data_IF_753918297423
#
_entry.id   IF_753918297423
#
_cell.length_a   1.000
_cell.length_b   1.000
_cell.length_c   1.000
_cell.angle_alpha   90.00
_cell.angle_beta   90.00
_cell.angle_gamma   90.00
#
_symmetry.space_group_name_H-M   'P 1'
#
loop_
_entity.id
_entity.type
_entity.pdbx_description
1 polymer ?
#
# COMPACT_ATOMS: atom_id res chain seq x y z
N UNK A 1 -9.65 1.99 -16.20
CA UNK A 1 -9.68 0.42 -16.81
C UNK A 1 -9.60 -0.53 -15.19
N UNK A 2 -8.35 0.09 -14.44
CA UNK A 2 -8.07 -0.39 -13.33
C UNK A 2 -9.24 -0.41 -12.33
N UNK A 3 -9.89 0.08 -11.94
CA UNK A 3 -10.85 0.26 -10.99
C UNK A 3 -11.99 -0.56 -11.49
N UNK A 4 -12.06 -0.75 -13.29
CA UNK A 4 -13.25 -1.18 -12.83
C UNK A 4 -12.79 -2.58 -13.31
N UNK A 5 -11.67 -3.16 -13.52
CA UNK A 5 -11.24 -4.55 -13.15
C UNK A 5 -10.73 -5.21 -11.79
N UNK A 6 -10.78 -4.00 -10.58
CA UNK A 6 -10.85 -4.40 -9.20
C UNK A 6 -12.17 -4.58 -8.76
N UNK A 7 -13.28 -3.79 -9.66
CA UNK A 7 -14.85 -3.93 -9.70
C UNK A 7 -15.33 -4.95 -9.47
N UNK A 8 -14.88 -5.48 -10.57
CA UNK A 8 -15.25 -6.90 -11.13
C UNK A 8 -14.71 -8.54 -10.53
N UNK A 9 -14.27 -7.61 -9.12
CA UNK A 9 -13.67 -9.23 -8.13
C UNK A 9 -14.93 -9.83 -7.83
N UNK A 10 -14.49 -11.50 -8.02
CA UNK A 10 -15.53 -12.21 -7.25
C UNK A 10 -15.00 -13.20 -6.95
N UNK A 11 -15.49 -14.69 -6.88
CA UNK A 11 -14.50 -15.72 -6.07
C UNK A 11 -13.43 -16.17 -7.33
N UNK A 12 -14.14 -16.19 -8.38
CA UNK A 12 -12.94 -16.21 -9.84
C UNK A 12 -11.98 -15.71 -9.81
N UNK A 13 -12.40 -14.33 -9.73
CA UNK A 13 -11.63 -12.93 -10.15
C UNK A 13 -10.58 -12.26 -8.48
N UNK A 14 -9.83 -13.34 -7.81
CA UNK A 14 -9.07 -13.15 -7.20
C UNK A 14 -7.44 -12.12 -7.62
N UNK A 15 -6.82 -11.61 -6.22
CA UNK A 15 -5.82 -11.04 -7.04
C UNK A 15 -4.97 -11.95 -6.00
N UNK A 16 -3.85 -12.22 -6.76
CA UNK A 16 -3.00 -13.38 -6.83
C UNK A 16 -1.41 -12.69 -6.52
N UNK A 17 -1.42 -11.70 -6.70
CA UNK A 17 0.06 -10.81 -6.57
C UNK A 17 -0.52 -9.49 -6.52
N UNK A 18 0.43 -8.52 -5.86
CA UNK A 18 0.70 -7.31 -5.74
C UNK A 18 2.11 -7.13 -6.31
N UNK A 19 2.80 -6.20 -7.31
CA UNK A 19 3.92 -5.96 -7.73
C UNK A 19 3.97 -4.36 -6.70
N UNK A 20 5.12 -4.35 -6.75
CA UNK A 20 5.68 -2.66 -6.45
C UNK A 20 7.45 -2.34 -7.79
N UNK A 21 7.12 -1.19 -8.44
CA UNK A 21 8.01 -1.07 -9.09
C UNK A 21 9.17 -0.16 -8.38
N UNK A 22 10.02 -0.29 -7.86
CA UNK A 22 11.31 0.73 -6.52
C UNK A 22 12.12 1.34 -7.94
N UNK A 23 11.89 2.52 -8.10
CA UNK A 23 12.96 3.19 -8.81
C UNK A 23 14.16 3.62 -8.31
N UNK A 24 15.53 3.18 -8.99
CA UNK A 24 16.89 3.10 -8.51
C UNK A 24 17.06 4.21 -7.28
N UNK A 25 16.36 5.42 -7.20
CA UNK A 25 16.86 6.08 -6.08
C UNK A 25 16.63 5.69 -4.86
N UNK A 26 15.33 4.51 -4.89
CA UNK A 26 15.03 3.88 -3.79
C UNK A 26 15.86 2.75 -3.25
N UNK A 27 15.63 2.43 -4.24
CA UNK A 27 16.76 0.29 -3.94
C UNK A 27 17.64 0.34 -4.08
N UNK A 28 18.53 1.45 -4.55
CA UNK A 28 20.17 1.31 -3.86
C UNK A 28 20.69 0.57 -5.19
N UNK A 29 19.92 0.43 -6.61
CA UNK A 29 20.43 -0.12 -7.95
C UNK A 29 20.83 1.06 -9.03
N UNK A 30 21.05 0.07 -10.09
CA UNK A 30 20.94 1.16 -11.25
C UNK A 30 19.99 1.20 -12.08
N UNK A 31 18.85 0.37 -11.73
CA UNK A 31 17.48 -0.20 -12.95
C UNK A 31 16.79 -0.10 -11.62
N UNK A 32 15.37 0.34 -12.28
CA UNK A 32 14.26 -0.25 -11.40
C UNK A 32 14.18 -1.38 -11.49
N UNK A 33 13.32 -1.93 -9.90
CA UNK A 33 13.51 -3.16 -9.76
C UNK A 33 11.59 -3.59 -9.29
N UNK A 34 11.64 -4.55 -9.92
CA UNK A 34 9.95 -5.02 -9.59
C UNK A 34 9.64 -6.19 -8.77
N UNK A 35 9.38 -5.89 -7.42
CA UNK A 35 9.32 -7.32 -6.61
C UNK A 35 7.18 -7.57 -5.81
N UNK A 36 7.64 -8.66 -5.28
CA UNK A 36 6.40 -8.51 -4.67
C UNK A 36 6.07 -7.68 -3.75
N UNK A 37 5.07 -7.14 -3.51
CA UNK A 37 4.48 -6.61 -2.36
C UNK A 37 4.24 -7.86 -1.43
N UNK A 38 4.51 -7.68 -0.04
CA UNK A 38 4.35 -8.67 0.77
C UNK A 38 3.17 -7.67 1.92
N UNK A 39 3.84 -6.49 2.33
CA UNK A 39 2.87 -5.52 3.17
C UNK A 39 2.77 -4.21 3.02
N UNK A 40 1.59 -3.55 2.92
CA UNK A 40 1.64 -2.36 2.99
C UNK A 40 0.85 -2.10 4.20
N UNK A 41 1.10 -0.59 4.88
CA UNK A 41 0.89 -0.42 6.12
C UNK A 41 0.61 1.08 5.90
N UNK A 42 -0.45 1.75 6.29
CA UNK A 42 -0.72 3.66 6.20
C UNK A 42 -0.79 3.72 7.96
N UNK A 43 -0.44 4.35 8.42
CA UNK A 43 -0.45 5.38 9.71
C UNK A 43 0.20 7.10 9.90
N UNK A 44 0.30 7.91 10.58
CA UNK A 44 0.54 9.04 11.10
C UNK A 44 1.93 9.36 11.82
N UNK A 45 2.84 10.08 11.65
CA UNK A 45 3.88 9.91 12.04
C UNK A 45 3.65 10.95 13.30
N UNK A 46 4.77 11.80 13.61
CA UNK A 46 4.74 12.40 15.25
C UNK A 46 3.92 13.80 14.64
N UNK A 47 4.32 14.47 13.70
CA UNK A 47 3.77 15.57 12.99
C UNK A 47 2.49 15.40 13.17
N UNK A 48 2.06 13.96 12.77
CA UNK A 48 0.39 14.22 11.86
C UNK A 48 0.32 13.67 10.45
N UNK A 49 1.46 13.26 9.90
CA UNK A 49 1.82 13.80 8.54
C UNK A 49 1.89 11.87 7.84
N UNK A 50 0.68 11.74 6.93
CA UNK A 50 0.58 11.06 6.54
C UNK A 50 1.48 9.85 5.88
N UNK A 51 2.10 8.43 6.41
CA UNK A 51 3.08 7.13 6.13
C UNK A 51 2.61 6.24 5.84
N UNK A 52 3.39 6.15 4.28
CA UNK A 52 2.95 4.76 3.88
C UNK A 52 4.35 4.00 3.99
N UNK A 53 4.29 2.73 4.66
CA UNK A 53 5.61 1.83 4.69
C UNK A 53 5.08 0.02 3.80
N UNK A 54 5.71 0.25 2.95
CA UNK A 54 5.59 -1.10 2.55
C UNK A 54 6.71 -2.45 2.53
N UNK A 55 6.22 -3.30 2.57
CA UNK A 55 7.31 -4.30 2.73
C UNK A 55 7.55 -5.39 1.33
N UNK A 56 8.77 -5.27 0.55
CA UNK A 56 8.65 -6.45 -0.91
C UNK A 56 9.46 -8.03 -0.56
N UNK A 57 9.23 -8.41 -1.30
CA UNK A 57 9.39 -9.79 -1.16
C UNK A 57 11.08 -10.09 -0.71
N UNK A 58 12.38 -9.08 -1.24
CA UNK A 58 13.35 -9.28 -0.70
C UNK A 58 13.92 -8.94 1.00
N UNK A 59 12.66 -8.28 1.44
CA UNK A 59 12.54 -7.73 2.66
C UNK A 59 12.91 -6.14 3.58
N UNK A 60 12.73 -5.63 1.85
CA UNK A 60 12.97 -4.44 1.81
C UNK A 60 11.59 -3.65 2.48
N UNK A 61 12.00 -2.74 3.24
CA UNK A 61 10.68 -1.48 3.95
C UNK A 61 11.37 -0.10 3.22
N UNK A 62 10.12 0.24 2.45
CA UNK A 62 10.28 1.51 1.79
C UNK A 62 9.14 2.09 2.46
N UNK A 63 9.47 3.71 2.44
CA UNK A 63 8.28 4.52 3.57
C UNK A 63 8.32 5.47 2.48
N UNK A 64 6.97 6.41 2.45
CA UNK A 64 6.89 7.69 2.02
C UNK A 64 8.01 9.19 2.54
N UNK A 65 7.72 8.77 3.78
CA UNK A 65 8.33 9.86 4.94
C UNK A 65 9.91 9.22 4.98
N UNK A 66 10.94 10.53 5.33
CA UNK A 66 12.17 9.88 5.74
C UNK A 66 11.99 10.01 6.98
N UNK A 67 12.80 8.49 7.89
CA UNK A 67 13.41 8.48 8.69
C UNK A 67 12.09 7.94 9.66
N UNK A 68 10.95 7.54 8.98
CA UNK A 68 10.69 6.28 9.34
C UNK A 68 9.86 5.07 8.74
N UNK A 69 11.06 4.53 9.19
CA UNK A 69 11.15 2.94 8.69
C UNK A 69 11.19 1.53 9.24
N UNK A 70 10.15 1.90 10.79
CA UNK A 70 9.47 1.25 11.44
C UNK A 70 7.83 1.47 11.82
N UNK A 71 7.01 0.41 11.74
CA UNK A 71 5.42 0.89 11.85
C UNK A 71 5.01 1.24 13.56
N UNK A 72 6.07 0.78 14.61
CA UNK A 72 6.27 1.13 15.58
C UNK A 72 5.98 2.90 15.87
N UNK A 73 6.98 3.66 15.05
CA UNK A 73 6.84 4.92 15.01
C UNK A 73 5.84 5.95 14.50
N UNK A 74 4.64 5.02 14.04
CA UNK A 74 3.38 5.27 13.64
C UNK A 74 2.23 5.07 14.57
N UNK A 75 0.69 6.74 14.65
CA UNK A 75 -0.13 6.28 15.41
C UNK A 75 -1.39 5.89 14.08
N UNK A 76 -2.58 5.46 15.21
CA UNK A 76 -3.37 5.58 13.68
C UNK A 76 -3.30 4.31 12.54
N UNK A 77 -2.33 3.39 12.81
CA UNK A 77 -1.91 2.14 11.57
C UNK A 77 -2.95 1.40 11.14
N UNK A 78 -2.96 1.49 10.11
CA UNK A 78 -4.10 0.32 9.00
C UNK A 78 -3.48 -0.22 7.92
N UNK A 79 -2.87 -1.73 8.37
CA UNK A 79 -2.57 -2.76 7.39
C UNK A 79 -3.63 -2.73 5.88
N UNK A 80 -3.17 -1.96 4.78
CA UNK A 80 -4.03 -1.86 3.81
C UNK A 80 -3.81 -2.75 2.54
N UNK A 81 -3.00 -3.81 2.90
CA UNK A 81 -2.53 -5.05 2.36
C UNK A 81 -1.92 -5.94 2.84
N UNK A 82 -1.87 -7.17 3.11
CA UNK A 82 -0.84 -8.26 3.58
C UNK A 82 -0.76 -9.63 2.38
N UNK A 83 -0.17 -10.13 2.06
CA UNK A 83 0.02 -10.94 1.20
C UNK A 83 -0.54 -12.49 1.60
N UNK A 84 -0.14 -12.83 3.28
CA UNK A 84 -0.88 -13.85 3.71
C UNK A 84 -2.46 -13.74 4.06
N UNK A 85 -3.17 -12.62 3.66
CA UNK A 85 -4.42 -12.26 3.61
C UNK A 85 -5.27 -12.02 2.25
N UNK A 86 -4.55 -11.99 1.29
CA UNK A 86 -4.55 -11.67 0.36
C UNK A 86 -4.71 -13.02 -0.72
N UNK A 87 -4.01 -13.69 -0.29
CA UNK A 87 -4.11 -15.36 -0.51
C UNK A 87 -5.45 -15.61 0.11
N UNK A 88 -6.93 -15.27 -0.13
CA UNK A 88 -7.87 -15.85 0.22
C UNK A 88 -9.44 -14.92 0.92
N UNK A 89 -8.61 -13.30 0.66
CA UNK A 89 -10.13 -12.47 1.36
C UNK A 89 -10.38 -11.49 0.80
N UNK A 90 -11.47 -11.26 0.85
CA UNK A 90 -12.40 -10.33 -0.16
C UNK A 90 -11.77 -8.50 0.45
N UNK A 91 -11.10 -7.59 0.01
CA UNK A 91 -10.92 -6.53 0.35
C UNK A 91 -12.34 -5.41 -0.19
N UNK A 92 -12.72 -4.83 1.28
CA UNK A 92 -13.53 -4.03 0.66
C UNK A 92 -12.81 -2.37 0.17
N UNK A 93 -13.22 -2.22 -0.82
CA UNK A 93 -12.69 -0.88 -1.56
C UNK A 93 -13.93 -0.34 -1.27
N UNK A 94 -13.92 0.89 -0.13
CA UNK A 94 -14.40 1.92 0.48
C UNK A 94 -14.08 2.77 -0.24
N UNK A 95 -14.56 3.63 -1.72
CA UNK A 95 -14.01 4.45 -2.35
C UNK A 95 -13.90 5.78 -1.68
N UNK A 96 -12.64 6.70 -1.47
CA UNK A 96 -12.88 7.80 -0.86
C UNK A 96 -13.78 8.89 -1.44
N UNK A 97 -15.20 8.84 -0.09
CA UNK A 97 -16.50 9.91 -0.81
C UNK A 97 -15.59 10.95 -0.88
N UNK A 98 -15.39 12.02 -1.62
CA UNK A 98 -14.84 13.21 -1.78
C UNK A 98 -15.79 14.26 -1.12
N UNK A 99 -15.05 15.26 -0.69
CA UNK A 99 -15.63 16.54 0.15
C UNK A 99 -16.94 16.90 -0.66
N UNK A 100 -18.14 16.81 -0.18
CA UNK A 100 -19.34 17.86 -0.58
C UNK A 100 -18.76 19.07 -0.30
N UNK A 101 -18.18 20.07 -0.97
CA UNK A 101 -18.26 21.34 -0.80
C UNK A 101 -19.24 21.89 -0.99
N UNK A 102 -20.32 22.17 -0.24
CA UNK A 102 -21.85 22.62 -0.32
C UNK A 102 -21.34 24.39 -0.26
N UNK A 103 -21.03 25.08 -1.80
CA UNK A 103 -21.59 26.66 -1.58
C UNK A 103 -22.49 26.68 -0.89
N UNK A 104 -22.82 27.67 -0.10
CA UNK A 104 -24.16 28.45 0.19
C UNK A 104 -24.30 29.43 -0.62
#
# INVERSE_FOLDING_TARGET
MLAHLLSQRSKEHMIEAVQVVTPPCMNGSSLERMEKLISAIVGYDKNGECVLLHKVDSGAIYTSSPGVTDAGLLSNIRMIYDATTAAGKHFHCTNYQTPTTVML
#
